data_IF_881545210801
#
_entry.id   IF_881545210801
#
_cell.length_a   1.000
_cell.length_b   1.000
_cell.length_c   1.000
_cell.angle_alpha   90.00
_cell.angle_beta   90.00
_cell.angle_gamma   90.00
#
_symmetry.space_group_name_H-M   'P 1'
#
loop_
_entity.id
_entity.type
_entity.pdbx_description
1 polymer ?
#
# COMPACT_ATOMS: atom_id res chain seq x y z
N UNK A 1 11.85 -14.83 5.39
CA UNK A 1 11.25 -13.51 5.31
C UNK A 1 12.07 -12.55 6.41
N UNK A 2 12.68 -11.85 5.97
CA UNK A 2 13.61 -10.79 6.67
C UNK A 2 13.23 -9.86 7.90
N UNK A 3 13.71 -9.15 8.41
CA UNK A 3 13.49 -9.03 9.94
C UNK A 3 12.63 -7.28 9.29
N UNK A 4 13.25 -7.01 8.18
CA UNK A 4 12.74 -5.64 7.93
C UNK A 4 11.09 -6.44 7.43
N UNK A 5 11.02 -7.49 6.65
CA UNK A 5 9.88 -7.61 6.13
C UNK A 5 8.71 -8.24 7.02
N UNK A 6 9.26 -8.92 8.00
CA UNK A 6 8.42 -8.70 9.37
C UNK A 6 8.12 -7.49 10.35
N UNK A 7 9.19 -6.49 10.30
CA UNK A 7 8.62 -5.05 10.58
C UNK A 7 7.63 -4.40 9.58
N UNK A 8 7.56 -4.35 8.11
CA UNK A 8 6.25 -4.46 7.52
C UNK A 8 4.93 -5.11 7.78
N UNK A 9 5.40 -6.49 7.63
CA UNK A 9 4.02 -7.11 8.04
C UNK A 9 3.68 -7.14 9.53
N UNK A 10 4.34 -6.78 10.53
CA UNK A 10 3.22 -6.67 11.41
C UNK A 10 2.83 -5.31 11.37
N UNK A 11 3.55 -4.04 11.09
CA UNK A 11 2.88 -2.69 10.86
C UNK A 11 1.42 -2.94 10.44
N UNK A 12 1.70 -3.23 8.73
CA UNK A 12 0.05 -3.75 8.50
C UNK A 12 -0.86 -4.47 8.66
N UNK A 13 -0.15 -5.51 10.06
CA UNK A 13 -1.12 -5.97 10.78
C UNK A 13 -2.48 -5.61 11.59
N UNK A 14 -1.21 -4.76 12.11
CA UNK A 14 -1.93 -3.57 13.06
C UNK A 14 -2.94 -2.74 12.35
N UNK A 15 -2.10 -2.17 11.35
CA UNK A 15 -3.29 -1.52 10.57
C UNK A 15 -4.34 -2.42 10.17
N UNK A 16 -4.56 -3.22 9.66
CA UNK A 16 -5.85 -4.19 9.36
C UNK A 16 -6.67 -4.51 10.55
N UNK A 17 -6.35 -4.61 11.50
CA UNK A 17 -7.41 -4.52 12.56
C UNK A 17 -8.53 -3.52 12.89
N UNK A 18 -7.49 -2.10 12.24
CA UNK A 18 -8.63 -0.89 12.42
C UNK A 18 -9.84 -0.91 11.03
N UNK A 19 -11.07 -0.95 11.21
CA UNK A 19 -12.14 -1.18 9.88
C UNK A 19 -11.45 0.08 8.73
N UNK A 20 -10.58 1.33 8.83
CA UNK A 20 -10.77 1.94 8.15
C UNK A 20 -8.99 1.85 7.30
N UNK A 21 -8.40 1.52 8.17
CA UNK A 21 -7.26 1.39 7.88
C UNK A 21 -7.00 -0.04 6.69
N UNK A 22 -7.59 -1.69 7.46
CA UNK A 22 -7.96 -2.54 6.49
C UNK A 22 -8.53 -2.18 5.18
N UNK A 23 -9.76 -1.25 5.18
CA UNK A 23 -10.24 -0.78 3.70
C UNK A 23 -8.74 -0.30 2.96
N UNK A 24 -8.39 0.77 3.40
CA UNK A 24 -6.97 1.18 2.55
C UNK A 24 -6.26 0.22 2.16
N UNK A 25 -5.58 -0.50 2.82
CA UNK A 25 -5.21 -2.00 2.57
C UNK A 25 -5.51 -3.13 1.43
N UNK A 26 -7.11 -3.14 1.64
CA UNK A 26 -7.66 -3.52 0.44
C UNK A 26 -7.58 -2.89 -1.24
N UNK A 27 -7.70 -1.54 -0.69
CA UNK A 27 -7.87 -0.54 -2.18
C UNK A 27 -6.52 -0.62 -2.52
N UNK A 28 -5.35 -0.44 -1.42
CA UNK A 28 -3.78 -0.64 -1.51
C UNK A 28 -3.67 -1.99 -2.89
N UNK A 29 -4.07 -3.49 -2.57
CA UNK A 29 -4.11 -4.13 -2.77
C UNK A 29 -4.11 -4.39 -4.22
N UNK A 30 -5.95 -3.86 -4.20
CA UNK A 30 -6.21 -4.16 -5.41
C UNK A 30 -5.79 -2.95 -6.63
N UNK A 31 -5.44 -2.08 -5.81
CA UNK A 31 -4.58 -0.95 -6.93
C UNK A 31 -3.08 -1.30 -7.56
N UNK A 32 -2.38 -2.16 -6.76
CA UNK A 32 -0.94 -2.68 -6.99
C UNK A 32 -1.45 -3.98 -8.02
N UNK A 33 -2.58 -4.97 -7.77
CA UNK A 33 -2.57 -6.22 -8.30
C UNK A 33 -3.49 -5.93 -9.90
N UNK A 34 -4.29 -4.44 -10.14
CA UNK A 34 -4.92 -4.44 -10.99
C UNK A 34 -4.37 -3.03 -12.18
N UNK A 35 -3.73 -2.17 -11.62
CA UNK A 35 -3.46 -0.92 -12.43
C UNK A 35 -2.36 -0.47 -13.42
N UNK A 36 -2.22 -1.65 -13.42
CA UNK A 36 0.06 -1.96 -14.16
C UNK A 36 0.85 -1.16 -13.87
N UNK A 37 0.68 -0.20 -12.57
CA UNK A 37 1.51 0.85 -12.04
C UNK A 37 2.25 0.12 -11.01
N UNK A 38 3.66 1.12 -11.49
CA UNK A 38 4.55 1.03 -10.53
C UNK A 38 4.73 1.02 -9.22
N UNK A 39 5.14 -0.13 -8.07
CA UNK A 39 5.39 0.16 -6.91
C UNK A 39 6.66 1.16 -6.54
N UNK A 40 6.61 1.89 -5.76
CA UNK A 40 7.97 3.12 -5.13
C UNK A 40 7.47 2.70 -3.69
N UNK A 41 7.97 3.11 -2.56
CA UNK A 41 8.39 3.20 -1.37
C UNK A 41 8.84 4.49 -0.77
N UNK A 42 8.33 5.32 0.46
CA UNK A 42 8.33 6.52 0.89
C UNK A 42 6.95 7.46 0.76
N UNK A 43 6.59 8.31 1.32
CA UNK A 43 5.77 9.16 1.23
C UNK A 43 5.49 10.37 -0.12
N UNK A 44 6.91 10.63 -0.83
CA UNK A 44 6.70 11.30 -1.66
C UNK A 44 6.34 10.71 -2.96
N UNK A 45 5.37 11.88 -3.46
CA UNK A 45 4.73 11.23 -4.91
C UNK A 45 5.41 12.06 -5.71
N UNK A 46 5.96 11.28 -7.18
CA UNK A 46 7.08 12.14 -7.94
C UNK A 46 6.03 12.76 -9.48
N UNK A 47 6.17 13.27 -9.49
CA UNK A 47 5.36 14.26 -10.80
C UNK A 47 5.51 13.15 -12.51
N UNK A 48 5.12 12.19 -12.12
CA UNK A 48 5.15 11.41 -13.24
C UNK A 48 4.49 10.90 -14.25
N UNK A 49 2.98 11.50 -13.54
CA UNK A 49 1.84 11.75 -14.93
C UNK A 49 1.01 9.97 -14.01
N UNK A 50 1.40 9.58 -12.82
CA UNK A 50 0.87 8.43 -11.87
C UNK A 50 1.23 6.94 -12.72
N UNK A 51 2.38 7.29 -13.06
CA UNK A 51 3.43 5.74 -13.70
C UNK A 51 3.48 4.95 -12.78
N UNK A 52 3.94 5.43 -11.55
CA UNK A 52 4.37 4.62 -10.80
C UNK A 52 4.32 5.19 -8.95
N UNK A 53 3.83 4.70 -7.45
CA UNK A 53 3.79 5.38 -6.44
C UNK A 53 3.82 4.05 -5.42
N UNK A 54 3.51 4.67 -4.10
CA UNK A 54 3.77 3.43 -3.21
C UNK A 54 2.67 3.28 -2.88
N UNK A 55 2.36 2.40 -1.79
CA UNK A 55 1.68 1.83 -1.17
C UNK A 55 -0.07 2.08 -1.71
N UNK A 56 0.33 3.57 -0.78
CA UNK A 56 -1.07 4.51 -0.85
C UNK A 56 -1.46 5.22 -1.34
N UNK A 57 0.04 5.17 -2.38
CA UNK A 57 -0.87 6.03 -3.94
C UNK A 57 -1.49 5.50 -4.28
N UNK A 58 -1.39 4.10 -4.49
CA UNK A 58 -2.03 2.64 -4.89
C UNK A 58 -3.63 2.87 -4.39
N UNK A 59 -3.60 2.83 -3.29
CA UNK A 59 -4.93 2.86 -2.41
C UNK A 59 -5.73 4.40 -2.80
N UNK A 60 -5.24 5.33 -3.05
CA UNK A 60 -5.74 6.65 -3.54
C UNK A 60 -6.50 6.34 -5.21
N UNK A 61 -5.81 5.86 -6.07
CA UNK A 61 -5.75 6.17 -7.57
C UNK A 61 -7.06 5.10 -7.31
N UNK A 62 -6.95 3.53 -6.92
CA UNK A 62 -7.95 2.55 -6.86
C UNK A 62 -9.32 3.25 -5.89
N UNK A 63 -9.47 3.90 -4.98
CA UNK A 63 -9.87 4.92 -3.75
C UNK A 63 -10.80 5.46 -4.80
N UNK A 64 -10.48 6.24 -5.61
CA UNK A 64 -10.88 7.23 -6.96
C UNK A 64 -11.57 6.85 -8.02
N UNK A 65 -11.00 5.41 -8.59
CA UNK A 65 -11.66 4.28 -9.25
C UNK A 65 -12.88 3.83 -8.69
N UNK A 66 -13.12 4.06 -7.31
CA UNK A 66 -14.10 2.92 -6.74
C UNK A 66 -15.31 3.85 -6.01
N UNK A 67 -14.84 5.48 -6.18
CA UNK A 67 -15.53 6.40 -5.68
C UNK A 67 -15.59 6.59 -4.31
N UNK A 68 -14.45 6.28 -3.52
CA UNK A 68 -13.99 6.29 -1.84
C UNK A 68 -13.42 7.54 -1.77
N UNK A 69 -12.59 7.71 -3.14
CA UNK A 69 -11.71 9.23 -2.69
C UNK A 69 -12.30 10.07 -3.85
N UNK A 70 -12.50 11.43 -3.24
CA UNK A 70 -12.52 12.26 -4.32
C UNK A 70 -11.02 13.28 -4.88
N UNK A 71 -11.27 13.10 -6.69
CA UNK A 71 -9.43 13.57 -7.12
C UNK A 71 -8.82 14.91 -5.86
N UNK A 72 -7.56 14.51 -5.87
CA UNK A 72 -7.23 15.74 -5.23
C UNK A 72 -6.71 16.77 -6.23
N UNK A 73 -7.27 17.73 -5.76
CA UNK A 73 -6.75 19.64 -6.37
C UNK A 73 -5.58 19.95 -5.54
N UNK A 74 -4.81 20.64 -6.69
CA UNK A 74 -3.30 21.16 -6.21
C UNK A 74 -2.16 20.32 -5.04
N UNK A 75 -2.56 18.99 -5.59
CA UNK A 75 -1.54 18.15 -4.16
C UNK A 75 0.08 18.66 -4.76
N UNK A 76 0.59 18.99 -3.56
CA UNK A 76 1.98 18.97 -3.31
C UNK A 76 3.26 18.13 -3.27
N UNK A 77 2.76 17.05 -3.99
CA UNK A 77 3.42 15.81 -4.37
C UNK A 77 3.38 14.74 -2.69
N UNK A 78 3.05 15.18 -1.37
CA UNK A 78 2.81 14.10 -0.55
C UNK A 78 2.14 13.68 -0.21
N UNK A 79 1.83 11.89 -0.27
CA UNK A 79 0.68 10.96 0.14
C UNK A 79 -0.57 11.75 1.14
N UNK A 80 -0.13 12.62 1.80
CA UNK A 80 -1.26 13.44 2.70
C UNK A 80 -2.13 14.12 2.25
N UNK A 81 -1.75 14.38 0.72
CA UNK A 81 -2.56 15.73 -0.14
C UNK A 81 -3.46 14.35 -0.66
N UNK A 82 -3.32 13.40 -0.76
CA UNK A 82 -4.19 12.80 -1.78
C UNK A 82 -5.18 12.14 -0.57
N UNK A 83 -4.72 11.11 0.65
CA UNK A 83 -5.74 10.56 1.40
C UNK A 83 -6.34 10.97 2.44
N UNK A 84 -5.50 12.47 2.25
CA UNK A 84 -5.99 13.78 4.19
C UNK A 84 -5.33 13.38 5.09
N UNK A 85 -5.33 14.18 5.80
CA UNK A 85 -4.35 14.15 7.41
C UNK A 85 -4.89 12.85 7.98
N UNK A 86 -5.83 12.53 8.15
CA UNK A 86 -6.84 11.37 9.21
C UNK A 86 -6.21 10.24 8.47
N UNK A 87 -6.58 9.35 7.45
CA UNK A 87 -5.98 8.41 6.83
C UNK A 87 -4.58 8.59 6.79
N UNK A 88 -4.04 9.52 6.39
CA UNK A 88 -2.18 9.90 6.58
C UNK A 88 -1.60 9.42 8.07
N UNK A 89 -2.57 9.96 9.38
CA UNK A 89 -2.04 9.74 10.64
C UNK A 89 -2.29 8.16 10.62
N UNK A 90 -2.96 7.58 10.34
CA UNK A 90 -3.27 6.04 10.18
C UNK A 90 -2.15 5.44 9.87
N UNK A 91 -1.94 5.56 8.54
CA UNK A 91 -1.11 4.89 7.85
C UNK A 91 0.98 5.10 7.95
N UNK A 92 1.12 5.68 8.95
CA UNK A 92 2.56 7.02 9.15
C UNK A 92 3.15 5.66 9.60
N UNK A 93 3.33 4.53 10.79
CA UNK A 93 3.74 3.70 11.35
C UNK A 93 4.39 2.56 9.76
N UNK A 94 3.20 2.69 9.07
CA UNK A 94 3.06 1.53 7.72
C UNK A 94 3.93 2.03 6.81
N UNK A 95 4.41 3.61 6.40
CA UNK A 95 4.75 4.16 5.58
C UNK A 95 6.66 4.38 6.36
N UNK A 96 6.54 4.58 7.16
CA UNK A 96 7.90 4.24 8.01
C UNK A 96 8.51 2.94 8.03
N UNK A 97 8.05 1.98 7.89
CA UNK A 97 8.37 0.33 8.21
C UNK A 97 8.91 0.26 6.47
N UNK A 98 7.86 1.04 5.65
CA UNK A 98 8.22 0.47 3.98
C UNK A 98 9.61 0.92 3.61
N UNK A 99 10.02 2.59 4.20
CA UNK A 99 10.90 3.26 3.99
C UNK A 99 12.18 2.48 4.73
N UNK A 100 12.28 1.82 5.80
CA UNK A 100 13.30 0.92 5.99
C UNK A 100 13.38 0.10 5.16
N UNK A 101 12.22 -0.74 4.69
CA UNK A 101 12.90 -2.04 4.06
C UNK A 101 12.87 -1.60 2.77
N UNK A 102 12.30 -0.72 1.46
CA UNK A 102 13.06 0.01 0.78
C UNK A 102 13.99 0.47 0.69
N UNK A 103 14.60 1.17 1.57
CA UNK A 103 16.38 1.71 1.64
C UNK A 103 17.27 0.59 1.56
N UNK A 104 16.81 -0.24 2.57
CA UNK A 104 17.51 -1.61 2.55
C UNK A 104 17.81 -2.38 1.43
N UNK A 105 16.50 -2.75 0.73
CA UNK A 105 16.48 -2.85 -0.86
C UNK A 105 16.34 -2.76 -2.06
N UNK A 106 17.04 -1.30 -1.78
CA UNK A 106 17.30 -0.55 -2.90
C UNK A 106 18.92 0.14 -2.61
N UNK A 107 19.68 -0.42 -1.55
CA UNK A 107 20.71 0.67 -1.41
C UNK A 107 21.71 0.49 -2.42
N UNK A 108 21.61 -0.03 -3.55
CA UNK A 108 22.43 0.15 -4.60
C UNK A 108 21.94 0.22 -6.27
N UNK A 109 20.66 0.92 -5.65
CA UNK A 109 19.72 1.01 -6.97
C UNK A 109 20.06 2.94 -7.20
N UNK A 110 20.32 2.85 -8.31
CA UNK A 110 19.90 4.31 -9.56
C UNK A 110 18.59 4.27 -9.72
N UNK A 111 17.69 4.99 -8.77
CA UNK A 111 16.12 5.45 -9.29
C UNK A 111 17.23 6.34 -10.67
N UNK A 112 16.06 5.81 -11.60
CA UNK A 112 15.64 6.26 -12.72
C UNK A 112 15.08 7.54 -12.59
N UNK A 113 14.76 8.21 -13.82
CA UNK A 113 13.98 9.50 -13.53
C UNK A 113 13.18 9.79 -12.50
N UNK A 114 12.74 10.59 -11.73
CA UNK A 114 11.61 10.90 -11.32
C UNK A 114 11.61 10.16 -9.63
N UNK A 115 13.01 9.35 -9.59
CA UNK A 115 13.19 9.18 -8.29
C UNK A 115 12.51 7.20 -8.73
N UNK A 116 11.90 7.13 -9.44
CA UNK A 116 11.09 5.67 -10.00
C UNK A 116 12.51 4.57 -10.18
N UNK A 117 12.05 3.46 -9.55
CA UNK A 117 13.02 1.85 -9.60
C UNK A 117 13.59 2.24 -11.41
N UNK A 118 14.05 1.96 -11.96
CA UNK A 118 14.56 1.46 -13.31
C UNK A 118 14.06 0.09 -13.62
N UNK A 119 12.94 -0.09 -14.41
CA UNK A 119 12.62 -1.67 -15.19
C UNK A 119 13.91 -2.82 -14.97
N UNK A 120 13.60 -3.50 -13.51
CA UNK A 120 14.31 -4.20 -13.03
C UNK A 120 14.59 -5.48 -12.87
N UNK A 121 14.97 -6.89 -12.25
CA UNK A 121 14.23 -7.58 -11.31
C UNK A 121 13.99 -7.58 -10.12
N UNK A 122 14.85 -6.50 -9.59
CA UNK A 122 14.76 -5.50 -8.20
C UNK A 122 13.10 -4.88 -7.94
N UNK A 123 12.68 -4.29 -9.25
CA UNK A 123 11.34 -3.88 -9.06
C UNK A 123 10.06 -4.70 -9.59
N UNK A 124 10.52 -6.28 -10.20
CA UNK A 124 9.50 -6.93 -10.05
C UNK A 124 9.32 -7.77 -8.43
N UNK A 125 10.77 -7.84 -7.80
CA UNK A 125 11.43 -8.42 -6.69
C UNK A 125 9.97 -8.05 -5.32
N UNK A 126 10.46 -6.85 -5.93
CA UNK A 126 9.56 -5.76 -4.81
C UNK A 126 8.42 -5.77 -4.89
N UNK A 127 7.34 -5.72 -5.90
CA UNK A 127 6.39 -5.45 -6.40
C UNK A 127 5.88 -7.09 -5.71
N UNK A 128 6.89 -8.06 -5.88
CA UNK A 128 5.88 -9.57 -5.98
C UNK A 128 6.07 -9.40 -3.56
N UNK A 129 6.66 -8.69 -3.19
CA UNK A 129 7.25 -8.68 -1.65
C UNK A 129 6.28 -8.27 -1.20
N UNK A 130 6.05 -7.32 -1.39
CA UNK A 130 4.85 -6.19 -0.90
C UNK A 130 3.37 -6.54 -1.17
N UNK A 131 3.33 -7.22 -2.06
CA UNK A 131 2.11 -8.02 -2.34
C UNK A 131 1.70 -9.39 -1.59
N UNK A 132 3.17 -9.72 -1.54
CA UNK A 132 2.72 -11.20 -0.60
C UNK A 132 2.29 -10.79 1.12
N UNK A 133 3.27 -9.44 1.36
CA UNK A 133 3.27 -9.16 3.17
C UNK A 133 2.19 -8.70 3.08
N UNK A 134 1.37 -7.97 2.05
CA UNK A 134 0.04 -7.21 2.33
C UNK A 134 -1.33 -8.83 2.14
N UNK A 135 -0.64 -9.69 1.39
CA UNK A 135 -1.85 -10.78 1.53
C UNK A 135 -2.24 -11.08 2.78
N UNK A 136 -0.51 -11.54 3.48
CA UNK A 136 -0.56 -12.34 4.53
C UNK A 136 -1.13 -11.37 5.86
N UNK A 137 -0.79 -10.29 5.74
CA UNK A 137 -1.20 -9.01 7.04
C UNK A 137 -3.24 -8.97 6.83
N UNK A 138 -3.56 -8.75 5.74
CA UNK A 138 -5.15 -8.93 5.76
C UNK A 138 -5.49 -10.38 5.50
N UNK A 139 -4.63 -11.48 5.81
CA UNK A 139 -5.27 -12.60 5.83
C UNK A 139 -5.60 -13.02 7.02
N UNK A 140 -4.07 -12.76 8.03
CA UNK A 140 -4.39 -12.92 9.70
C UNK A 140 -4.39 -11.90 10.50
N UNK A 141 -5.37 -11.09 9.44
CA UNK A 141 -5.71 -10.07 10.96
C UNK A 141 -7.16 -10.02 10.50
N UNK A 142 -7.62 -9.66 11.62
CA UNK A 142 -9.18 -8.99 11.76
C UNK A 142 -9.44 -7.54 12.70
N UNK A 143 -9.78 -7.24 12.49
CA UNK A 143 -10.73 -5.71 13.34
C UNK A 143 -11.18 -6.16 14.84
N UNK A 144 -10.09 -5.13 15.98
CA UNK A 144 -10.99 -5.84 16.79
C UNK A 144 -12.20 -5.81 17.09
N UNK A 145 -12.78 -6.11 17.84
CA UNK A 145 -14.63 -6.69 17.82
C UNK A 145 -15.00 -6.95 16.48
N UNK A 146 -14.43 -7.42 16.32
CA UNK A 146 -15.57 -8.09 14.56
C UNK A 146 -16.45 -9.04 14.89
N UNK A 147 -17.28 -9.04 14.96
CA UNK A 147 -17.89 -10.91 14.69
C UNK A 147 -16.75 -11.79 13.25
N UNK A 148 -17.24 -13.09 13.67
CA UNK A 148 -17.13 -13.97 12.54
C UNK A 148 -17.73 -13.27 11.86
N UNK A 149 -17.33 -13.30 9.93
CA UNK A 149 -18.27 -13.32 9.25
C UNK A 149 -19.37 -14.50 9.40
N UNK A 150 -20.71 -14.26 8.97
CA UNK A 150 -21.40 -15.35 8.46
C UNK A 150 -21.16 -16.38 7.64
N UNK A 151 -21.20 -17.34 7.88
CA UNK A 151 -20.43 -18.96 6.87
C UNK A 151 -21.60 -18.72 5.41
N UNK A 152 -20.91 -18.63 4.54
CA UNK A 152 -21.68 -18.14 3.24
C UNK A 152 -22.49 -19.47 2.87
N UNK A 153 -24.05 -18.99 3.07
CA UNK A 153 -25.08 -20.26 2.62
C UNK A 153 -24.48 -21.11 1.72
N UNK A 154 -24.53 -22.09 2.05
CA UNK A 154 -24.35 -23.25 1.00
C UNK A 154 -25.53 -23.03 0.26
N UNK A 155 -25.38 -22.94 -1.40
CA UNK A 155 -26.47 -22.68 -2.53
C UNK A 155 -27.44 -24.02 -2.54
N UNK A 156 -28.77 -23.85 -1.96
CA UNK A 156 -29.51 -25.30 -1.69
C UNK A 156 -29.62 -25.53 -3.53
N UNK A 157 -29.50 -26.92 -3.82
CA UNK A 157 -29.57 -27.31 -4.70
C UNK A 157 -30.87 -27.43 -5.44
#
# INVERSE_FOLDING_TARGET
MTREERMVRDELSALARDDRGRHLLQLSLRGIQESGRGLTYGCWIKPDGGVAGCLFQHAYWQGVAEGVFKPAEHPKGEIKDYIGEEDFAIVMGAIRAFDVLGRRRFTHWRLGPYGLPQRSLDAERWHETVERILIDALAGSRPEGAAQPAPIPTPVP
#
